data_IF_342847532320
#
_entry.id   IF_342847532320
#
_cell.length_a   1.000
_cell.length_b   1.000
_cell.length_c   1.000
_cell.angle_alpha   90.00
_cell.angle_beta   90.00
_cell.angle_gamma   90.00
#
_symmetry.space_group_name_H-M   'P 1'
#
loop_
_entity.id
_entity.type
_entity.pdbx_description
1 polymer ?
#
# COMPACT_ATOMS: atom_id res chain seq x y z
N UNK A 1 -46.76 -73.89 8.64
CA UNK A 1 -47.59 -74.54 9.83
C UNK A 1 -47.37 -74.81 10.53
N UNK A 2 -47.86 -74.47 12.17
CA UNK A 2 -47.45 -74.34 12.95
C UNK A 2 -46.48 -75.59 13.89
N UNK A 3 -45.29 -74.94 14.83
CA UNK A 3 -45.08 -75.29 15.81
C UNK A 3 -44.76 -76.67 16.70
N UNK A 4 -44.06 -76.84 17.57
CA UNK A 4 -43.92 -77.91 19.15
C UNK A 4 -43.21 -79.11 18.68
N UNK A 5 -42.63 -79.88 19.63
CA UNK A 5 -41.99 -79.02 21.08
C UNK A 5 -41.25 -80.53 21.65
N UNK A 6 -40.17 -80.19 22.31
CA UNK A 6 -39.39 -80.79 23.31
C UNK A 6 -38.13 -82.19 23.13
N UNK A 7 -37.08 -82.08 23.77
CA UNK A 7 -37.27 -82.61 25.19
C UNK A 7 -35.27 -81.94 25.47
N UNK A 8 -35.08 -82.01 26.95
CA UNK A 8 -33.64 -81.58 27.86
C UNK A 8 -33.13 -82.62 27.73
N UNK A 9 -32.13 -82.17 28.00
CA UNK A 9 -30.41 -82.69 28.52
C UNK A 9 -29.07 -82.42 28.62
N UNK A 10 -28.99 -82.91 30.40
CA UNK A 10 -28.14 -82.01 31.16
C UNK A 10 -27.26 -81.00 31.02
N UNK A 11 -27.35 -80.62 32.32
CA UNK A 11 -26.21 -79.47 32.65
C UNK A 11 -25.33 -80.21 33.28
N UNK A 12 -23.80 -80.56 33.04
CA UNK A 12 -22.50 -80.39 33.26
C UNK A 12 -21.66 -79.47 32.96
N UNK A 13 -21.50 -78.44 34.56
CA UNK A 13 -20.83 -77.07 34.78
C UNK A 13 -19.79 -77.03 35.12
N UNK A 14 -18.97 -76.48 34.29
CA UNK A 14 -17.26 -75.91 35.21
C UNK A 14 -17.50 -74.03 34.62
N UNK A 15 -17.53 -73.15 35.30
CA UNK A 15 -16.39 -72.01 35.31
C UNK A 15 -16.71 -70.99 34.22
N UNK A 16 -18.23 -70.57 34.46
CA UNK A 16 -17.90 -68.77 34.16
C UNK A 16 -17.01 -68.23 34.72
N UNK A 17 -16.21 -67.27 33.69
CA UNK A 17 -15.51 -65.83 34.49
C UNK A 17 -16.00 -65.01 33.22
N UNK A 18 -17.79 -65.21 33.73
CA UNK A 18 -18.42 -63.86 33.43
C UNK A 18 -17.63 -62.42 33.87
N UNK A 19 -16.91 -61.96 33.21
CA UNK A 19 -16.45 -60.51 33.11
C UNK A 19 -17.42 -59.54 33.11
N UNK A 20 -17.99 -58.97 33.90
CA UNK A 20 -19.03 -58.16 33.43
C UNK A 20 -18.20 -57.28 32.88
N UNK A 21 -18.52 -56.53 31.67
CA UNK A 21 -18.18 -55.05 30.87
C UNK A 21 -17.56 -54.07 32.26
N UNK A 22 -16.57 -53.92 32.40
CA UNK A 22 -16.17 -52.18 33.06
C UNK A 22 -16.94 -51.45 32.63
N UNK A 23 -17.48 -50.40 32.49
CA UNK A 23 -18.38 -49.49 32.51
C UNK A 23 -17.65 -48.76 31.10
N UNK A 24 -15.93 -48.86 30.80
CA UNK A 24 -15.21 -48.18 30.14
C UNK A 24 -14.93 -48.98 29.10
N UNK A 25 -15.07 -50.37 28.79
CA UNK A 25 -15.39 -51.52 27.54
C UNK A 25 -16.48 -50.93 26.56
N UNK A 26 -17.59 -51.18 27.21
CA UNK A 26 -18.76 -50.53 26.84
C UNK A 26 -18.62 -49.57 26.24
N UNK A 27 -18.05 -48.52 27.03
CA UNK A 27 -18.33 -47.14 26.29
C UNK A 27 -17.40 -46.99 25.19
N UNK A 28 -16.10 -47.83 25.14
CA UNK A 28 -15.00 -47.58 23.82
C UNK A 28 -15.65 -48.45 23.01
N UNK A 29 -16.57 -49.17 22.72
CA UNK A 29 -17.31 -49.93 21.96
C UNK A 29 -18.54 -49.03 21.12
N UNK A 30 -18.86 -48.31 21.72
CA UNK A 30 -19.75 -47.18 21.87
C UNK A 30 -19.46 -46.35 21.09
N UNK A 31 -18.06 -45.84 21.60
CA UNK A 31 -17.82 -44.51 20.79
C UNK A 31 -17.09 -44.60 19.33
N UNK A 32 -17.57 -43.21 18.55
CA UNK A 32 -17.57 -43.28 17.38
C UNK A 32 -15.80 -42.96 17.16
N UNK A 33 -14.91 -42.47 18.29
CA UNK A 33 -12.94 -42.38 18.03
C UNK A 33 -12.70 -43.69 17.62
N UNK A 34 -12.53 -43.42 16.48
CA UNK A 34 -11.49 -44.79 15.62
C UNK A 34 -10.47 -45.20 16.10
N UNK A 35 -10.18 -46.88 17.06
CA UNK A 35 -9.18 -46.61 17.00
C UNK A 35 -9.38 -47.28 18.74
N UNK A 36 -10.27 -46.86 19.23
CA UNK A 36 -10.71 -46.59 20.93
C UNK A 36 -11.00 -47.91 21.37
N UNK A 37 -11.90 -48.32 20.46
CA UNK A 37 -12.16 -50.37 21.04
C UNK A 37 -10.83 -51.26 20.83
N UNK A 38 -9.90 -50.87 19.93
CA UNK A 38 -9.10 -51.95 20.30
C UNK A 38 -7.40 -51.68 21.04
N UNK A 39 -7.74 -50.45 21.87
CA UNK A 39 -7.06 -50.12 23.21
C UNK A 39 -8.00 -50.75 23.88
N UNK A 40 -8.96 -51.20 24.04
CA UNK A 40 -9.79 -51.55 25.70
C UNK A 40 -10.73 -53.01 25.29
N UNK A 41 -9.95 -54.02 24.68
CA UNK A 41 -11.07 -54.98 24.14
C UNK A 41 -11.20 -55.76 25.31
N UNK A 42 -12.16 -57.11 25.10
CA UNK A 42 -12.54 -58.08 26.78
C UNK A 42 -11.32 -58.74 26.64
N UNK A 43 -10.64 -58.94 28.01
CA UNK A 43 -9.68 -59.72 27.80
C UNK A 43 -8.38 -59.57 28.44
N UNK A 44 -7.14 -60.40 28.52
CA UNK A 44 -6.07 -59.84 28.87
C UNK A 44 -5.22 -59.09 28.28
N UNK A 45 -4.24 -58.03 28.72
CA UNK A 45 -3.40 -57.09 28.73
C UNK A 45 -2.71 -58.14 27.34
N UNK A 46 -2.55 -57.29 26.39
CA UNK A 46 -1.45 -57.85 25.01
C UNK A 46 -0.58 -57.12 24.60
N UNK A 47 0.63 -57.07 23.81
CA UNK A 47 1.56 -56.24 23.05
C UNK A 47 0.83 -55.56 22.32
N UNK A 48 -0.48 -56.73 21.20
CA UNK A 48 -1.42 -55.43 20.39
C UNK A 48 -1.70 -55.09 21.03
N UNK A 49 -2.10 -54.20 22.00
CA UNK A 49 -3.19 -53.76 22.40
C UNK A 49 -2.06 -51.98 22.60
N UNK A 50 -0.78 -52.55 23.31
CA UNK A 50 0.18 -51.41 23.93
C UNK A 50 0.41 -50.82 22.36
N UNK A 51 0.67 -51.57 21.36
CA UNK A 51 0.69 -51.13 19.70
C UNK A 51 -0.48 -50.19 19.22
N UNK A 52 -1.44 -50.48 19.30
CA UNK A 52 -2.72 -49.82 18.97
C UNK A 52 -3.32 -48.91 20.21
N UNK A 53 -2.76 -48.77 21.21
CA UNK A 53 -2.85 -47.22 22.01
C UNK A 53 -1.44 -46.49 21.59
N UNK A 54 -0.33 -46.58 21.50
CA UNK A 54 0.34 -46.30 20.68
C UNK A 54 0.37 -45.50 19.45
N UNK A 55 -0.18 -46.27 18.75
CA UNK A 55 -0.81 -45.45 17.52
C UNK A 55 -1.84 -44.46 17.71
N UNK A 56 -2.84 -44.70 18.17
CA UNK A 56 -3.96 -43.73 18.57
C UNK A 56 -3.40 -42.74 19.66
N UNK A 57 -2.35 -42.71 20.40
CA UNK A 57 -1.73 -41.44 20.84
C UNK A 57 -0.87 -40.56 19.80
N UNK A 58 -0.45 -41.40 18.70
CA UNK A 58 0.38 -40.77 17.66
C UNK A 58 -0.11 -40.03 16.85
N UNK A 59 -1.73 -40.92 16.39
CA UNK A 59 -2.41 -39.78 15.69
C UNK A 59 -3.39 -38.81 16.36
N UNK A 60 -3.08 -38.70 17.81
CA UNK A 60 -4.01 -37.57 18.76
C UNK A 60 -2.93 -36.83 18.58
N UNK A 61 -1.71 -36.97 18.96
CA UNK A 61 -0.49 -36.16 19.19
C UNK A 61 0.03 -35.12 17.44
N UNK A 62 -0.27 -36.03 16.21
CA UNK A 62 -0.25 -35.02 15.26
C UNK A 62 -1.68 -34.47 14.64
N UNK A 63 -2.70 -34.67 15.56
CA UNK A 63 -3.84 -33.66 15.18
C UNK A 63 -3.38 -32.72 16.34
N UNK A 64 -3.24 -32.70 17.16
CA UNK A 64 -3.08 -31.71 18.02
C UNK A 64 -1.93 -30.85 17.37
N UNK A 65 -0.81 -31.09 17.19
CA UNK A 65 0.06 -30.02 16.66
C UNK A 65 -0.01 -29.81 15.23
N UNK A 66 -0.80 -30.44 13.99
CA UNK A 66 -1.19 -29.83 13.04
C UNK A 66 -2.47 -29.18 12.93
N UNK A 67 -3.02 -29.41 13.98
CA UNK A 67 -4.07 -28.26 14.29
C UNK A 67 -3.70 -26.83 15.32
N UNK A 68 -2.83 -26.85 15.79
CA UNK A 68 -2.06 -25.82 16.33
C UNK A 68 -1.22 -24.93 15.41
N UNK A 69 -0.84 -25.73 14.64
CA UNK A 69 0.11 -24.86 13.70
C UNK A 69 -0.86 -24.10 12.51
N UNK A 70 -2.14 -24.60 11.93
CA UNK A 70 -2.95 -24.20 11.44
C UNK A 70 -3.90 -22.91 12.38
N UNK A 71 -3.78 -23.16 13.11
CA UNK A 71 -4.52 -22.20 14.59
C UNK A 71 -3.39 -20.76 14.44
N UNK A 72 -2.06 -21.05 14.65
CA UNK A 72 -1.27 -20.07 14.64
C UNK A 72 -0.96 -19.25 13.50
N UNK A 73 -1.29 -20.18 12.27
CA UNK A 73 -0.82 -19.71 10.97
C UNK A 73 -2.40 -18.23 10.80
N UNK A 74 -3.68 -19.15 10.93
CA UNK A 74 -4.79 -18.03 11.11
C UNK A 74 -4.35 -17.13 11.94
N UNK A 75 -4.11 -17.56 12.99
CA UNK A 75 -3.87 -16.19 13.88
C UNK A 75 -2.98 -15.22 13.58
N UNK A 76 -1.92 -15.47 12.73
CA UNK A 76 -0.85 -14.61 12.10
C UNK A 76 -1.83 -13.65 10.96
N UNK A 77 -3.26 -13.93 10.65
CA UNK A 77 -3.38 -12.93 9.36
C UNK A 77 -2.53 -12.83 7.93
N UNK A 78 -2.40 -13.82 7.57
CA UNK A 78 -1.88 -13.75 5.98
C UNK A 78 -2.76 -13.32 5.24
N UNK A 79 -2.18 -12.40 4.62
CA UNK A 79 -2.88 -12.07 3.32
C UNK A 79 -1.91 -12.05 2.25
N UNK A 80 -3.13 -12.62 0.83
CA UNK A 80 -2.33 -13.16 -0.23
C UNK A 80 -2.88 -11.88 -1.16
N UNK A 81 -2.25 -10.97 -2.27
CA UNK A 81 -3.04 -9.76 -2.93
C UNK A 81 -2.83 -10.70 -4.39
N UNK A 82 -3.75 -10.56 -4.68
CA UNK A 82 -4.07 -10.75 -6.66
C UNK A 82 -4.30 -9.63 -7.22
N UNK A 83 -2.98 -9.40 -8.32
CA UNK A 83 -2.97 -8.09 -9.11
C UNK A 83 -3.58 -8.59 -10.29
N UNK A 84 -5.12 -8.22 -10.72
CA UNK A 84 -5.65 -8.39 -12.26
C UNK A 84 -5.72 -6.71 -13.03
N UNK A 85 -4.96 -6.78 -14.31
CA UNK A 85 -4.86 -5.77 -14.91
C UNK A 85 -6.35 -6.00 -16.22
N UNK A 86 -7.46 -5.18 -16.04
CA UNK A 86 -8.43 -5.04 -16.45
C UNK A 86 -8.98 -3.87 -17.60
N UNK A 87 -8.61 -4.22 -18.96
CA UNK A 87 -9.08 -3.23 -19.63
C UNK A 87 -10.09 -2.73 -19.52
N UNK A 88 -10.46 -1.25 -19.53
CA UNK A 88 -11.79 -0.42 -19.15
C UNK A 88 -12.19 0.44 -20.63
N UNK A 89 -13.33 0.34 -21.26
CA UNK A 89 -13.61 1.75 -22.20
C UNK A 89 -13.66 2.98 -22.14
N UNK A 90 -13.34 3.00 -20.40
CA UNK A 90 -13.89 4.45 -19.95
C UNK A 90 -12.83 4.42 -18.78
N UNK A 91 -12.10 5.30 -18.44
CA UNK A 91 -11.26 5.75 -16.81
C UNK A 91 -11.33 7.14 -16.82
N UNK A 92 -11.35 7.36 -15.53
CA UNK A 92 -11.46 8.64 -14.77
C UNK A 92 -10.10 9.67 -15.05
N UNK A 93 -10.12 10.73 -15.67
CA UNK A 93 -8.70 10.88 -15.75
C UNK A 93 -8.82 11.66 -14.86
N UNK A 94 -7.25 11.62 -13.74
CA UNK A 94 -6.47 12.09 -13.04
C UNK A 94 -6.66 13.57 -13.33
N UNK A 95 -6.26 13.90 -11.33
CA UNK A 95 -6.00 15.22 -11.25
C UNK A 95 -4.30 15.49 -11.93
N UNK A 96 -4.22 16.15 -12.77
CA UNK A 96 -2.69 17.06 -12.99
C UNK A 96 -2.46 18.27 -11.83
N UNK A 97 -1.62 17.93 -11.39
CA UNK A 97 -0.71 19.38 -10.96
C UNK A 97 0.22 19.63 -11.41
N UNK A 98 0.54 20.93 -11.95
CA UNK A 98 1.68 21.83 -12.80
C UNK A 98 2.53 22.62 -11.63
N UNK A 99 3.68 22.90 -11.53
CA UNK A 99 4.19 23.69 -10.40
C UNK A 99 5.60 24.30 -11.96
N UNK A 100 5.70 25.03 -11.44
CA UNK A 100 7.42 25.57 -12.06
C UNK A 100 8.32 25.26 -10.88
N UNK A 101 9.00 24.89 -11.49
CA UNK A 101 10.58 24.22 -10.54
C UNK A 101 11.04 25.75 -10.04
N UNK A 102 11.42 26.53 -10.83
CA UNK A 102 11.65 28.32 -10.29
C UNK A 102 10.25 28.46 -9.24
N UNK A 103 10.43 28.64 -8.16
CA UNK A 103 9.41 29.28 -6.98
C UNK A 103 8.79 30.34 -7.26
N UNK A 104 9.62 31.39 -7.78
CA UNK A 104 9.59 32.86 -8.09
C UNK A 104 9.80 33.27 -9.34
N UNK A 105 9.60 35.08 -9.57
CA UNK A 105 9.55 35.60 -11.15
C UNK A 105 10.15 36.63 -9.99
N UNK A 106 11.86 36.71 -10.65
CA UNK A 106 12.60 37.45 -10.01
C UNK A 106 12.09 38.94 -9.97
N UNK A 107 11.66 39.23 -11.31
CA UNK A 107 11.19 40.87 -11.83
C UNK A 107 9.80 41.21 -10.73
N UNK A 108 8.94 39.92 -10.30
CA UNK A 108 8.21 40.51 -8.96
C UNK A 108 8.88 40.36 -7.59
N UNK A 109 10.16 40.15 -7.23
CA UNK A 109 10.38 40.71 -5.74
C UNK A 109 10.80 41.97 -5.35
N UNK A 110 10.12 42.50 -4.45
CA UNK A 110 10.20 43.89 -3.82
C UNK A 110 11.32 43.82 -2.81
N UNK A 111 12.02 44.68 -2.35
CA UNK A 111 12.59 45.13 -1.06
C UNK A 111 12.49 44.58 0.11
N UNK A 112 11.09 44.90 0.40
CA UNK A 112 10.39 44.28 1.61
C UNK A 112 10.76 42.45 1.75
N UNK A 113 10.15 41.77 0.44
CA UNK A 113 10.37 40.23 0.34
C UNK A 113 11.84 39.79 0.52
N UNK A 114 12.90 40.73 -0.15
CA UNK A 114 14.34 40.39 -0.12
C UNK A 114 14.76 40.61 1.51
N UNK A 115 13.72 41.67 2.37
CA UNK A 115 14.09 41.37 3.66
C UNK A 115 13.45 40.61 4.94
N UNK A 116 12.30 40.15 4.46
CA UNK A 116 11.64 38.85 5.15
C UNK A 116 11.66 37.41 4.78
N UNK A 117 12.45 37.79 3.72
CA UNK A 117 12.45 36.08 3.00
C UNK A 117 13.80 35.66 1.81
N UNK A 118 14.54 36.72 2.06
CA UNK A 118 15.71 36.70 1.25
C UNK A 118 16.10 35.56 1.85
N UNK A 119 16.78 35.26 3.01
CA UNK A 119 17.37 34.08 3.90
C UNK A 119 16.87 32.93 3.10
N UNK A 120 15.60 32.55 3.27
CA UNK A 120 14.40 31.75 2.97
C UNK A 120 14.79 31.14 1.87
N UNK A 121 14.85 32.26 0.89
CA UNK A 121 15.12 31.88 -0.52
C UNK A 121 16.50 31.64 -1.23
N UNK A 122 17.87 31.61 -0.52
CA UNK A 122 19.57 31.45 -0.50
C UNK A 122 19.69 32.95 -1.58
N UNK A 123 18.95 33.98 -1.34
CA UNK A 123 18.95 35.17 -2.15
C UNK A 123 20.40 36.26 -1.16
N UNK A 124 19.96 35.89 0.31
CA UNK A 124 20.44 36.87 1.27
C UNK A 124 21.38 35.99 2.54
N UNK A 125 22.44 36.10 3.00
CA UNK A 125 22.80 35.70 3.72
C UNK A 125 21.63 35.89 5.67
N UNK A 126 22.37 35.38 6.05
CA UNK A 126 22.23 36.02 8.04
C UNK A 126 22.50 37.48 8.38
N UNK A 127 23.52 37.66 7.50
CA UNK A 127 23.70 39.26 7.63
C UNK A 127 22.86 40.45 6.37
N UNK A 128 22.33 39.62 5.68
CA UNK A 128 21.44 40.60 4.64
C UNK A 128 22.27 40.55 3.36
N UNK A 129 23.28 40.24 3.19
CA UNK A 129 23.95 40.39 2.36
C UNK A 129 23.79 39.19 1.38
N UNK A 130 24.47 39.59 -0.06
CA UNK A 130 24.01 38.90 -1.26
C UNK A 130 25.27 37.48 -1.46
N UNK A 131 24.90 36.33 -0.79
CA UNK A 131 26.43 35.79 -0.77
C UNK A 131 27.06 35.07 -2.56
N UNK A 132 28.25 34.85 -2.42
CA UNK A 132 28.81 34.47 -3.88
C UNK A 132 28.78 35.33 -5.22
N UNK A 133 28.23 36.78 -4.97
CA UNK A 133 27.72 37.60 -5.83
C UNK A 133 28.93 37.64 -7.77
N UNK A 134 30.25 36.92 -7.55
CA UNK A 134 30.82 36.54 -8.15
C UNK A 134 30.13 35.59 -9.39
N UNK A 135 29.70 34.95 -9.16
CA UNK A 135 28.37 33.78 -9.80
C UNK A 135 27.51 34.45 -10.73
N UNK A 136 26.86 35.65 -10.22
CA UNK A 136 25.66 36.36 -10.80
C UNK A 136 26.40 36.96 -11.78
N UNK A 137 25.15 36.96 -13.16
CA UNK A 137 25.14 37.27 -14.65
C UNK A 137 25.37 39.03 -13.65
N UNK A 138 25.72 39.87 -14.51
CA UNK A 138 26.02 41.36 -13.97
C UNK A 138 24.93 42.21 -13.96
N UNK A 139 23.99 42.34 -14.61
CA UNK A 139 23.13 43.03 -14.49
C UNK A 139 21.81 42.09 -13.47
N UNK A 140 21.71 40.85 -13.36
CA UNK A 140 21.10 40.27 -12.38
C UNK A 140 21.73 40.60 -10.80
N UNK A 141 22.89 41.10 -10.96
CA UNK A 141 23.98 41.04 -9.58
C UNK A 141 23.21 42.93 -9.09
N UNK A 142 23.33 43.43 -10.27
CA UNK A 142 22.63 45.02 -9.95
C UNK A 142 21.30 45.17 -9.63
N UNK A 143 20.76 44.97 -10.18
CA UNK A 143 19.31 44.39 -9.91
C UNK A 143 19.01 43.55 -7.99
N UNK A 144 19.54 42.90 -8.19
CA UNK A 144 19.51 42.41 -6.65
C UNK A 144 20.06 43.66 -5.62
N UNK A 145 21.55 44.00 -6.14
CA UNK A 145 21.84 44.98 -5.08
C UNK A 145 21.44 45.81 -5.21
N UNK A 146 20.40 46.61 -5.84
CA UNK A 146 19.69 47.67 -5.37
C UNK A 146 18.07 47.46 -5.01
N UNK A 147 17.62 45.85 -4.84
CA UNK A 147 16.59 45.66 -4.02
C UNK A 147 17.28 45.48 -2.53
N UNK A 148 18.48 44.95 -2.59
CA UNK A 148 19.20 44.75 -1.27
C UNK A 148 19.75 45.62 -0.06
N UNK A 149 19.72 46.94 -0.97
CA UNK A 149 19.98 48.09 0.02
C UNK A 149 19.13 48.14 0.91
N UNK A 150 19.62 48.11 2.56
CA UNK A 150 19.00 48.47 3.40
C UNK A 150 18.82 49.30 4.33
N UNK A 151 19.77 49.96 3.95
CA UNK A 151 20.65 51.06 4.83
C UNK A 151 19.66 52.13 5.19
N UNK A 152 18.58 52.67 4.51
CA UNK A 152 17.77 53.75 5.21
C UNK A 152 16.38 52.99 4.59
N UNK A 153 15.63 51.91 4.71
CA UNK A 153 14.52 51.00 4.57
C UNK A 153 14.14 50.68 5.89
N UNK A 154 12.52 51.07 5.64
CA UNK A 154 11.69 50.73 6.53
C UNK A 154 10.92 49.14 6.34
N UNK A 155 10.87 48.45 7.40
CA UNK A 155 10.50 47.37 6.54
C UNK A 155 8.49 47.01 6.94
N UNK A 156 7.86 47.21 5.91
CA UNK A 156 6.62 46.50 6.42
C UNK A 156 5.75 45.54 6.56
N UNK A 157 4.47 45.38 7.24
CA UNK A 157 4.02 44.35 7.05
C UNK A 157 4.50 43.18 5.94
N UNK A 158 4.55 41.85 6.61
CA UNK A 158 4.60 40.88 5.45
C UNK A 158 3.82 39.60 5.91
N UNK A 159 3.40 38.78 4.47
CA UNK A 159 2.75 37.66 4.61
C UNK A 159 3.12 36.52 3.36
N UNK A 160 3.36 36.13 4.07
CA UNK A 160 3.93 34.52 3.29
C UNK A 160 2.73 33.83 2.42
N UNK A 161 1.66 34.21 2.53
CA UNK A 161 0.48 33.53 1.12
C UNK A 161 0.54 34.75 0.23
N UNK A 162 0.33 36.03 0.61
CA UNK A 162 0.55 37.32 -0.44
C UNK A 162 1.88 37.21 -0.83
N UNK A 163 2.65 36.95 -0.41
CA UNK A 163 4.05 36.46 -1.07
C UNK A 163 4.46 35.58 -2.46
N UNK A 164 3.72 34.37 -1.83
CA UNK A 164 3.73 33.21 -2.85
C UNK A 164 2.47 33.56 -4.01
N UNK A 165 1.47 33.73 -3.71
CA UNK A 165 0.37 34.49 -4.75
C UNK A 165 1.10 35.41 -5.66
N UNK A 166 1.76 36.64 -5.42
CA UNK A 166 2.31 37.55 -6.00
C UNK A 166 3.54 37.39 -7.03
N UNK A 167 4.52 36.79 -6.49
CA UNK A 167 5.55 36.13 -7.02
C UNK A 167 5.78 34.99 -7.38
N UNK A 168 5.06 34.03 -7.22
CA UNK A 168 4.78 32.92 -8.24
C UNK A 168 4.56 32.97 -9.15
N UNK A 169 4.51 31.85 -10.42
CA UNK A 169 4.18 31.90 -11.41
C UNK A 169 2.90 31.87 -12.26
N UNK A 170 2.36 32.66 -12.80
CA UNK A 170 1.36 32.61 -13.15
C UNK A 170 0.64 31.05 -14.51
N UNK A 171 -0.44 30.92 -14.45
CA UNK A 171 -0.50 30.13 -15.75
C UNK A 171 -0.57 30.03 -16.78
N UNK A 172 -1.52 31.57 -16.50
CA UNK A 172 -1.32 32.62 -18.00
C UNK A 172 -0.49 32.54 -18.73
N UNK A 173 0.49 33.17 -18.09
CA UNK A 173 1.99 33.25 -18.68
C UNK A 173 2.45 32.14 -19.34
N UNK A 174 2.62 31.12 -18.36
CA UNK A 174 3.31 29.89 -18.88
C UNK A 174 2.47 28.89 -19.66
N UNK A 175 1.14 28.75 -19.95
CA UNK A 175 0.54 27.97 -20.95
C UNK A 175 0.29 28.85 -22.33
N UNK A 176 1.06 28.28 -22.85
CA UNK A 176 1.14 28.49 -24.38
C UNK A 176 -0.40 28.10 -24.86
N UNK A 177 -0.60 26.88 -24.84
CA UNK A 177 -1.81 25.86 -25.52
C UNK A 177 -2.08 24.94 -24.28
N UNK A 178 -3.79 24.19 -24.89
CA UNK A 178 -3.97 23.12 -24.02
C UNK A 178 -4.84 22.75 -24.84
N UNK A 179 -5.07 21.62 -24.63
CA UNK A 179 -6.08 20.49 -25.40
C UNK A 179 -6.27 19.39 -24.62
N UNK A 180 -7.59 18.85 -24.43
CA UNK A 180 -7.79 17.47 -24.15
C UNK A 180 -8.91 16.94 -24.62
N UNK A 181 -9.13 15.48 -25.16
CA UNK A 181 -9.81 14.84 -25.73
C UNK A 181 -10.47 15.58 -27.40
N UNK A 182 -9.37 16.57 -27.46
CA UNK A 182 -10.02 17.34 -28.58
C UNK A 182 -10.16 18.90 -28.48
N UNK A 183 -10.25 18.76 -27.18
CA UNK A 183 -11.50 20.49 -27.00
C UNK A 183 -9.78 21.54 -26.54
N UNK A 184 -10.61 22.32 -26.82
CA UNK A 184 -9.41 23.88 -26.05
C UNK A 184 -9.12 23.88 -24.70
N UNK A 185 -8.75 23.81 -23.72
CA UNK A 185 -8.74 24.17 -22.14
C UNK A 185 -7.75 25.77 -22.06
N UNK A 186 -8.53 26.49 -21.20
CA UNK A 186 -8.03 27.11 -20.40
C UNK A 186 -7.17 27.86 -19.63
N UNK A 187 -6.75 28.49 -19.10
CA UNK A 187 -6.14 28.78 -17.42
C UNK A 187 -6.93 28.68 -16.73
N UNK A 188 -8.57 29.04 -16.70
CA UNK A 188 -9.69 29.50 -15.87
C UNK A 188 -10.12 27.61 -15.41
N UNK A 189 -9.61 26.73 -16.13
CA UNK A 189 -10.02 25.19 -15.78
C UNK A 189 -9.07 24.78 -14.59
N UNK A 190 -8.28 25.55 -14.31
CA UNK A 190 -6.79 25.13 -13.22
C UNK A 190 -7.19 26.25 -12.00
N UNK A 191 -7.62 25.34 -11.09
CA UNK A 191 -7.42 25.65 -9.63
C UNK A 191 -6.06 26.36 -9.16
N UNK A 192 -5.95 26.95 -8.35
CA UNK A 192 -4.25 27.46 -7.43
C UNK A 192 -4.50 27.11 -6.44
N UNK A 193 -3.15 25.88 -6.41
CA UNK A 193 -3.09 25.04 -5.00
C UNK A 193 -1.75 25.93 -4.74
N UNK A 194 -1.63 25.35 -3.12
CA UNK A 194 -0.44 25.75 -2.07
C UNK A 194 -0.15 24.82 -1.79
N UNK A 195 0.79 23.76 -1.96
CA UNK A 195 1.50 22.99 -2.07
C UNK A 195 1.88 22.46 -0.68
N UNK A 196 2.17 21.14 0.05
CA UNK A 196 2.77 21.19 1.33
C UNK A 196 4.14 22.12 1.60
N UNK A 197 5.12 22.49 0.36
CA UNK A 197 6.21 23.14 0.25
C UNK A 197 6.15 24.33 0.06
N UNK A 198 6.48 25.11 1.07
CA UNK A 198 5.90 26.74 1.22
C UNK A 198 6.62 27.35 -0.09
N UNK A 199 7.16 27.01 -0.48
CA UNK A 199 8.02 27.11 -1.65
C UNK A 199 7.11 27.68 -3.43
N UNK A 200 6.53 26.65 -3.85
CA UNK A 200 6.04 26.86 -4.85
C UNK A 200 4.23 27.30 -5.32
N UNK A 201 4.07 27.86 -6.02
CA UNK A 201 2.85 28.33 -6.34
C UNK A 201 2.74 26.88 -7.25
N UNK A 202 1.34 26.65 -7.63
CA UNK A 202 1.14 24.99 -8.58
C UNK A 202 0.09 25.32 -9.05
N UNK A 203 -0.65 25.04 -9.83
CA UNK A 203 -1.82 24.89 -10.97
C UNK A 203 -2.32 23.39 -10.53
N UNK A 204 -3.46 23.14 -10.39
CA UNK A 204 -4.11 21.67 -10.36
C UNK A 204 -5.31 21.80 -11.16
N UNK A 205 -5.15 20.76 -12.22
CA UNK A 205 -6.26 20.61 -12.94
C UNK A 205 -6.91 19.11 -12.48
N UNK A 206 -7.87 19.51 -11.54
CA UNK A 206 -8.50 18.69 -10.93
C UNK A 206 -10.15 18.40 -11.36
N UNK A 207 -10.48 17.75 -12.60
CA UNK A 207 -12.03 17.62 -12.37
C UNK A 207 -12.22 18.81 -13.65
N UNK A 208 -12.46 18.56 -14.76
CA UNK A 208 -13.13 19.77 -15.40
C UNK A 208 -14.68 19.07 -15.05
N UNK A 209 -15.13 19.78 -14.51
CA UNK A 209 -17.21 19.70 -14.44
C UNK A 209 -17.49 20.24 -15.39
N UNK A 210 -17.89 19.17 -16.41
CA UNK A 210 -18.88 19.56 -17.55
C UNK A 210 -19.54 18.86 -16.93
N UNK A 211 -20.86 19.60 -16.35
CA UNK A 211 -22.42 19.08 -15.83
C UNK A 211 -22.66 18.26 -17.17
N UNK A 212 -23.11 16.81 -16.31
CA UNK A 212 -23.79 15.82 -17.34
C UNK A 212 -23.03 15.25 -18.25
N UNK A 213 -23.41 14.18 -18.16
CA UNK A 213 -23.04 13.22 -20.06
C UNK A 213 -22.61 13.40 -20.55
N UNK A 214 -21.38 13.01 -20.69
CA UNK A 214 -20.76 13.05 -22.35
C UNK A 214 -20.08 11.67 -22.33
N UNK A 215 -20.45 10.73 -22.70
CA UNK A 215 -19.52 9.77 -23.46
C UNK A 215 -18.55 9.63 -24.65
N UNK A 216 -17.30 9.11 -23.92
CA UNK A 216 -15.79 8.65 -24.80
C UNK A 216 -15.39 7.79 -24.42
N UNK A 217 -15.19 6.34 -24.22
CA UNK A 217 -14.87 5.90 -25.78
C UNK A 217 -13.34 6.06 -26.03
N UNK A 218 -12.49 5.06 -25.49
CA UNK A 218 -11.22 4.79 -26.35
C UNK A 218 -11.44 3.26 -26.69
N UNK A 219 -11.79 3.80 -28.15
CA UNK A 219 -11.01 2.52 -29.51
C UNK A 219 -9.49 2.94 -29.24
N UNK A 220 -8.99 1.53 -29.42
CA UNK A 220 -7.15 1.91 -29.49
C UNK A 220 -7.24 2.09 -30.91
N UNK A 221 -6.77 3.54 -30.98
CA UNK A 221 -6.38 4.69 -31.77
C UNK A 221 -4.46 3.99 -31.92
N UNK A 222 -4.19 3.13 -32.32
CA UNK A 222 -2.53 3.25 -32.98
C UNK A 222 -2.27 4.65 -33.46
N UNK A 223 -1.33 5.08 -33.40
CA UNK A 223 -1.10 6.54 -33.63
C UNK A 223 -1.26 7.83 -32.87
N UNK A 224 -1.29 7.91 -31.96
CA UNK A 224 -1.18 9.44 -31.56
C UNK A 224 -0.37 9.15 -30.46
N UNK A 225 0.96 9.45 -30.47
CA UNK A 225 2.37 9.99 -29.80
C UNK A 225 1.67 11.65 -29.05
N UNK A 226 1.09 11.56 -27.92
CA UNK A 226 1.42 12.84 -27.14
C UNK A 226 2.70 13.32 -26.83
N UNK A 227 3.27 14.38 -28.03
CA UNK A 227 4.24 15.22 -28.33
C UNK A 227 3.76 16.26 -27.13
N UNK A 228 4.54 16.02 -25.84
CA UNK A 228 4.81 17.02 -25.15
C UNK A 228 6.38 17.59 -24.99
N UNK A 229 6.57 18.00 -25.95
CA UNK A 229 8.74 18.09 -26.06
C UNK A 229 9.18 19.07 -24.89
N UNK A 230 9.48 18.22 -23.93
CA UNK A 230 10.50 18.69 -22.53
C UNK A 230 9.55 19.59 -21.14
N UNK A 231 9.55 18.45 -20.11
CA UNK A 231 9.73 18.20 -18.90
C UNK A 231 10.21 16.48 -19.01
N UNK A 232 11.40 16.64 -19.36
CA UNK A 232 12.04 15.00 -18.54
C UNK A 232 11.49 15.07 -17.36
N UNK A 233 10.27 14.68 -16.41
CA UNK A 233 10.13 14.23 -15.17
C UNK A 233 11.18 12.79 -15.18
N UNK A 234 12.06 12.60 -14.11
CA UNK A 234 12.74 12.00 -13.69
C UNK A 234 11.65 11.24 -13.06
N UNK A 235 10.77 10.21 -13.55
CA UNK A 235 10.17 9.55 -13.18
C UNK A 235 10.96 8.26 -11.91
N UNK A 236 11.00 8.70 -10.94
CA UNK A 236 11.16 8.20 -10.04
C UNK A 236 10.88 6.57 -10.24
N UNK A 237 10.84 5.86 -11.48
CA UNK A 237 11.62 4.35 -11.63
C UNK A 237 12.95 4.15 -11.57
N UNK A 238 12.99 4.32 -10.20
CA UNK A 238 14.76 3.89 -10.25
C UNK A 238 14.82 3.82 -8.76
N UNK A 239 14.16 2.95 -7.95
CA UNK A 239 14.36 2.00 -7.14
C UNK A 239 14.01 0.35 -7.20
N UNK A 240 13.87 0.52 -8.45
CA UNK A 240 13.84 -1.49 -8.61
C UNK A 240 15.23 -1.75 -9.10
N UNK A 241 16.14 -1.96 -8.23
CA UNK A 241 17.25 -2.32 -8.56
C UNK A 241 18.62 -2.61 -7.71
N UNK A 242 17.57 -2.75 -6.77
CA UNK A 242 18.18 -3.62 -5.18
C UNK A 242 17.44 -4.93 -5.19
N UNK A 243 17.24 -5.65 -6.12
CA UNK A 243 16.89 -6.71 -6.37
C UNK A 243 18.07 -7.98 -6.38
N UNK A 244 18.06 -9.19 -6.18
CA UNK A 244 18.86 -10.01 -6.57
C UNK A 244 20.20 -10.50 -5.58
N UNK A 245 20.54 -10.14 -4.96
CA UNK A 245 21.87 -10.61 -3.81
C UNK A 245 21.73 -11.10 -2.51
N UNK A 246 19.97 -10.71 -1.99
CA UNK A 246 20.21 -11.67 -0.31
C UNK A 246 19.24 -12.36 -0.31
N UNK A 247 18.30 -13.10 -1.56
CA UNK A 247 17.87 -14.52 -1.11
C UNK A 247 17.83 -15.27 -2.11
N UNK A 248 18.87 -15.61 -2.61
CA UNK A 248 19.47 -16.64 -3.28
C UNK A 248 20.89 -17.45 -2.04
N UNK A 249 20.93 -16.99 -0.99
CA UNK A 249 22.00 -17.71 -0.23
C UNK A 249 21.39 -18.21 0.78
N UNK A 250 19.99 -18.47 0.96
CA UNK A 250 19.16 -19.44 2.34
C UNK A 250 18.60 -20.66 2.33
N UNK A 251 18.60 -21.03 1.01
CA UNK A 251 17.96 -22.07 0.66
C UNK A 251 19.04 -23.33 -0.01
N UNK A 252 19.83 -23.17 0.45
CA UNK A 252 21.17 -24.69 0.08
C UNK A 252 22.03 -24.76 1.22
N UNK A 253 21.45 -25.42 1.71
CA UNK A 253 22.31 -26.02 3.38
C UNK A 253 20.96 -26.88 4.78
#
# INVERSE_FOLDING_TARGET
MMDLKESCGSQGSQESSSLHPTSWQAFAHTSTLHGLRYVFPYGQPSVRRLLWAAALLACLGLLALESAERLAYFLSYPHVTSVDAVVSSSLVFPAVTICNLNAYRFSRLTRNDLYHAGELMALLDVHLKIPQAHLAEPDVLASLQEKANFTKYKPTPFSMKEFIERVGHDLREMMLYCRYQGQECSPSDFKTVSPLMPSFKCQLCSGISWGQSIFAALQPLKDCGTEVFWLRVLSLASFQRCFYFFSLASKMT
#
